data_IF_543551041308
#
_entry.id   IF_543551041308
#
_cell.length_a   1.000
_cell.length_b   1.000
_cell.length_c   1.000
_cell.angle_alpha   90.00
_cell.angle_beta   90.00
_cell.angle_gamma   90.00
#
_symmetry.space_group_name_H-M   'P 1'
#
loop_
_entity.id
_entity.type
_entity.pdbx_description
1 polymer ?
#
# COMPACT_ATOMS: atom_id res chain seq x y z
N UNK A 1 3.97 72.67 43.66
CA UNK A 1 4.58 72.00 43.07
C UNK A 1 4.64 70.65 42.74
N UNK A 2 3.37 70.19 41.88
CA UNK A 2 3.38 69.07 41.94
C UNK A 2 4.27 67.69 40.30
N UNK A 3 4.93 66.96 41.18
CA UNK A 3 5.59 66.09 40.41
C UNK A 3 4.36 64.57 39.72
N UNK A 4 4.32 64.90 38.53
CA UNK A 4 3.26 63.65 37.98
C UNK A 4 4.38 62.59 37.75
N UNK A 5 4.14 61.65 38.16
CA UNK A 5 4.74 60.18 37.34
C UNK A 5 4.92 59.61 36.48
N UNK A 6 5.09 59.22 35.23
CA UNK A 6 4.52 58.89 34.77
C UNK A 6 5.02 57.00 34.24
N UNK A 7 4.08 56.16 34.37
CA UNK A 7 3.74 54.94 34.43
C UNK A 7 4.35 54.83 33.38
N UNK A 8 5.68 54.12 32.90
CA UNK A 8 6.13 53.26 31.94
C UNK A 8 4.98 51.69 31.60
N UNK A 9 4.05 51.40 31.15
CA UNK A 9 3.43 50.20 30.92
C UNK A 9 3.85 49.61 29.50
N UNK A 10 5.02 48.31 29.71
CA UNK A 10 5.57 47.43 29.39
C UNK A 10 4.33 46.50 28.74
N UNK A 11 4.30 46.66 27.48
CA UNK A 11 3.41 45.81 27.04
C UNK A 11 4.12 44.43 26.90
N UNK A 12 3.58 43.03 26.97
CA UNK A 12 4.56 42.18 26.67
C UNK A 12 3.82 41.69 25.08
N UNK A 13 5.36 41.65 24.12
CA UNK A 13 5.31 41.02 22.96
C UNK A 13 5.00 39.81 23.20
N UNK A 14 3.86 39.10 22.08
CA UNK A 14 3.22 38.14 22.30
C UNK A 14 3.87 37.62 20.79
N UNK A 15 4.68 36.82 20.76
CA UNK A 15 5.48 36.24 20.15
C UNK A 15 4.04 35.02 19.37
N UNK A 16 3.80 35.19 18.32
CA UNK A 16 2.80 34.80 17.67
C UNK A 16 4.07 33.66 16.75
N UNK A 17 3.86 32.25 17.67
CA UNK A 17 4.07 30.69 17.21
C UNK A 17 3.48 30.52 16.13
N UNK A 18 4.10 30.86 14.46
CA UNK A 18 3.86 30.21 13.58
C UNK A 18 3.28 28.96 13.86
N UNK A 19 2.37 28.44 13.99
CA UNK A 19 2.26 27.13 13.90
C UNK A 19 2.24 26.62 12.26
N UNK A 20 3.90 26.48 11.92
CA UNK A 20 4.04 25.67 10.44
C UNK A 20 2.64 24.16 10.42
N UNK A 21 2.01 24.35 9.65
CA UNK A 21 1.35 23.08 9.66
C UNK A 21 1.97 22.26 8.46
N UNK A 22 2.66 20.69 8.61
CA UNK A 22 3.54 20.13 7.42
C UNK A 22 2.24 20.60 6.37
N UNK A 23 2.81 21.01 5.21
CA UNK A 23 2.02 20.58 4.11
C UNK A 23 2.29 18.98 3.88
N UNK A 24 1.34 18.41 4.42
CA UNK A 24 1.38 17.00 3.80
C UNK A 24 0.55 16.75 2.60
N UNK A 25 2.07 16.84 1.84
CA UNK A 25 1.28 16.42 -0.10
C UNK A 25 0.99 15.02 0.25
N UNK A 26 -0.63 15.12 0.28
CA UNK A 26 -1.33 13.86 -0.09
C UNK A 26 -0.98 13.26 -1.32
N UNK A 27 -0.12 12.93 -1.68
CA UNK A 27 -0.13 11.96 -2.56
C UNK A 27 -1.42 11.00 -2.87
N UNK A 28 -2.46 11.56 -3.37
CA UNK A 28 -3.69 10.49 -3.74
C UNK A 28 -3.07 10.21 -4.76
N UNK A 29 -2.38 9.02 -4.95
CA UNK A 29 -1.82 8.06 -6.42
C UNK A 29 -3.19 7.17 -5.59
N UNK A 30 -3.73 7.34 -6.45
CA UNK A 30 -4.82 6.19 -7.00
C UNK A 30 -4.27 4.80 -6.89
N UNK A 31 -4.98 3.67 -5.96
CA UNK A 31 -4.52 2.43 -6.17
C UNK A 31 -5.60 2.07 -7.66
N UNK A 32 -4.21 0.77 -7.89
CA UNK A 32 -4.47 0.05 -9.41
C UNK A 32 -5.75 -0.82 -8.61
N UNK A 33 -6.91 -0.68 -9.60
CA UNK A 33 -7.88 -1.76 -9.10
C UNK A 33 -8.03 -2.47 -10.29
N UNK A 34 -8.30 -4.33 -10.13
CA UNK A 34 -8.82 -4.78 -11.36
C UNK A 34 -9.96 -5.08 -11.75
N UNK A 35 -10.11 -4.83 -12.77
CA UNK A 35 -11.35 -5.32 -13.34
C UNK A 35 -12.28 -6.08 -12.92
N UNK A 36 -13.74 -5.95 -12.66
CA UNK A 36 -14.39 -6.40 -11.70
C UNK A 36 -14.75 -8.50 -12.64
N UNK A 37 -14.23 -8.36 -13.33
CA UNK A 37 -14.51 -10.11 -14.34
C UNK A 37 -12.72 -10.41 -13.77
N UNK A 38 -12.35 -9.85 -13.20
CA UNK A 38 -10.71 -10.30 -13.25
C UNK A 38 -10.11 -12.14 -12.66
N UNK A 39 -11.81 -12.43 -11.67
CA UNK A 39 -11.44 -13.76 -10.96
C UNK A 39 -11.88 -14.87 -12.52
N UNK A 40 -12.68 -14.62 -13.38
CA UNK A 40 -12.54 -15.51 -14.77
C UNK A 40 -11.37 -15.73 -15.33
N UNK A 41 -10.29 -15.39 -14.88
CA UNK A 41 -8.80 -15.35 -15.51
C UNK A 41 -8.78 -16.94 -15.18
N UNK A 42 -8.66 -17.56 -16.01
CA UNK A 42 -8.26 -19.68 -15.74
C UNK A 42 -7.02 -19.97 -16.50
N UNK A 43 -6.72 -18.80 -17.53
CA UNK A 43 -5.45 -19.67 -17.96
C UNK A 43 -4.06 -18.61 -17.84
N UNK A 44 -3.15 -19.36 -17.94
CA UNK A 44 -2.03 -18.53 -17.38
C UNK A 44 -1.73 -16.95 -18.76
N UNK A 45 -1.75 -16.13 -18.24
CA UNK A 45 -1.30 -14.85 -18.39
C UNK A 45 0.05 -14.27 -18.81
N UNK A 46 0.63 -14.15 -19.97
CA UNK A 46 1.71 -14.09 -20.83
C UNK A 46 2.78 -14.97 -20.07
N UNK A 47 3.77 -14.37 -19.57
CA UNK A 47 4.82 -15.68 -18.80
C UNK A 47 4.88 -16.02 -17.59
N UNK A 48 3.60 -16.31 -17.21
CA UNK A 48 3.09 -17.11 -16.06
C UNK A 48 3.39 -16.27 -14.76
N UNK A 49 4.42 -15.14 -14.85
CA UNK A 49 4.81 -14.60 -13.83
C UNK A 49 3.51 -13.53 -13.00
N UNK A 50 3.49 -13.43 -11.71
CA UNK A 50 2.76 -12.65 -10.96
C UNK A 50 2.26 -11.26 -11.55
N UNK A 51 3.33 -10.77 -11.74
CA UNK A 51 3.26 -9.38 -12.60
C UNK A 51 2.57 -8.85 -13.68
N UNK A 52 2.79 -10.36 -14.37
CA UNK A 52 2.02 -9.57 -16.07
C UNK A 52 0.66 -10.33 -15.78
N UNK A 53 0.26 -11.14 -14.65
CA UNK A 53 -1.24 -11.38 -14.44
C UNK A 53 -2.27 -9.90 -13.72
N UNK A 54 -1.27 -9.28 -13.15
CA UNK A 54 -1.91 -7.93 -12.45
C UNK A 54 -1.61 -6.92 -12.96
N UNK A 55 -0.72 -6.61 -13.95
CA UNK A 55 -0.50 -5.57 -15.35
C UNK A 55 -1.77 -5.75 -15.82
N UNK A 56 -1.88 -6.98 -16.27
CA UNK A 56 -2.87 -7.09 -17.43
C UNK A 56 -3.98 -6.68 -16.99
N UNK A 57 -4.75 -7.39 -15.36
CA UNK A 57 -5.60 -7.32 -14.91
C UNK A 57 -6.09 -5.85 -14.38
N UNK A 58 -4.97 -5.16 -14.53
CA UNK A 58 -5.79 -3.49 -13.61
C UNK A 58 -4.40 -2.57 -14.44
N UNK A 59 -4.04 -2.59 -15.72
CA UNK A 59 -3.61 -1.54 -16.89
C UNK A 59 -2.42 -1.12 -15.79
N UNK A 60 -1.94 -1.51 -14.79
CA UNK A 60 -0.58 -0.72 -13.99
C UNK A 60 0.61 -0.72 -14.97
N UNK A 61 1.58 0.01 -14.55
CA UNK A 61 1.92 0.43 -15.16
C UNK A 61 3.70 -1.08 -15.21
N UNK A 62 4.75 -0.61 -15.84
CA UNK A 62 5.98 -1.46 -15.20
C UNK A 62 6.16 -1.40 -13.91
N UNK A 63 6.53 -2.35 -13.85
CA UNK A 63 6.94 -2.98 -11.87
C UNK A 63 8.13 -2.32 -11.33
N UNK A 64 9.21 -2.03 -12.19
CA UNK A 64 10.24 -0.74 -11.95
C UNK A 64 9.63 0.47 -11.93
N UNK A 65 8.18 0.78 -11.91
CA UNK A 65 7.95 2.19 -11.75
C UNK A 65 7.17 2.01 -10.46
N UNK A 66 6.65 0.99 -9.63
CA UNK A 66 5.67 0.72 -8.83
C UNK A 66 6.30 1.32 -7.24
N UNK A 67 5.81 2.33 -6.71
CA UNK A 67 6.10 2.64 -5.32
C UNK A 67 5.17 2.12 -4.21
N UNK A 68 5.52 1.58 -3.14
CA UNK A 68 4.59 1.05 -2.01
C UNK A 68 4.39 2.32 -1.05
N UNK A 69 2.89 1.55 -1.18
CA UNK A 69 1.85 2.74 -0.31
C UNK A 69 1.65 2.13 0.70
N UNK A 70 0.05 2.50 1.24
CA UNK A 70 -0.41 1.80 2.34
C UNK A 70 0.03 0.69 2.49
N UNK A 71 -0.06 0.10 4.08
CA UNK A 71 0.48 -1.43 4.26
C UNK A 71 -0.74 -1.75 4.34
N UNK A 72 -0.85 -3.05 3.82
CA UNK A 72 -2.46 -4.01 3.80
C UNK A 72 -2.94 -4.37 5.26
N UNK A 73 -1.88 -4.71 6.20
CA UNK A 73 -2.56 -4.71 7.92
C UNK A 73 -3.19 -3.55 7.94
N UNK A 74 -2.83 -1.91 8.02
CA UNK A 74 -2.79 -1.37 8.26
C UNK A 74 -4.46 -0.48 7.86
N UNK A 75 -4.64 -1.04 6.81
CA UNK A 75 -5.74 -0.68 5.77
C UNK A 75 -6.88 -1.48 5.99
N UNK A 76 -6.60 -3.08 6.44
CA UNK A 76 -7.51 -3.94 7.18
C UNK A 76 -7.99 -3.27 8.37
N UNK A 77 -7.19 -3.15 9.25
CA UNK A 77 -7.56 -2.37 10.39
C UNK A 77 -8.57 -0.75 10.37
N UNK A 78 -8.54 -0.35 9.40
CA UNK A 78 -9.40 0.85 8.78
C UNK A 78 -10.48 0.05 8.32
N UNK A 79 -10.11 -0.89 7.49
CA UNK A 79 -11.73 -1.76 6.53
C UNK A 79 -11.82 -0.80 5.25
N UNK A 80 -10.40 -0.37 4.96
CA UNK A 80 -10.37 0.67 3.70
C UNK A 80 -9.45 0.15 2.29
N UNK A 81 -9.65 -1.14 2.47
CA UNK A 81 -8.98 -1.80 1.04
C UNK A 81 -10.33 -2.55 0.25
N UNK A 82 -10.16 -2.12 -1.11
CA UNK A 82 -11.11 -2.36 -1.71
C UNK A 82 -10.89 -3.99 -2.82
N UNK A 83 -11.83 -4.61 -3.18
CA UNK A 83 -11.49 -5.92 -3.69
C UNK A 83 -10.57 -5.84 -4.86
N UNK A 84 -9.73 -6.78 -5.25
CA UNK A 84 -9.24 -6.10 -6.74
C UNK A 84 -8.12 -4.94 -6.52
N UNK A 85 -7.88 -4.61 -5.36
CA UNK A 85 -6.41 -3.76 -5.25
C UNK A 85 -5.31 -4.54 -5.84
N UNK A 86 -4.13 -4.15 -6.31
CA UNK A 86 -3.12 -4.55 -6.54
C UNK A 86 -2.30 -4.33 -5.33
N UNK A 87 -2.12 -5.84 -4.92
CA UNK A 87 -1.11 -5.32 -3.69
C UNK A 87 0.32 -6.24 -4.08
N UNK A 88 1.54 -5.64 -3.05
CA UNK A 88 2.70 -6.43 -3.67
C UNK A 88 3.51 -6.21 -2.34
N UNK A 89 5.25 -6.94 -2.79
CA UNK A 89 5.86 -6.87 -1.55
C UNK A 89 6.91 -5.85 -1.89
N UNK A 90 7.53 -5.46 -1.10
CA UNK A 90 8.36 -4.23 -1.10
C UNK A 90 9.90 -4.16 -0.11
N UNK A 91 10.35 -3.72 -0.94
CA UNK A 91 12.19 -3.67 -0.03
C UNK A 91 12.26 -2.24 -0.48
N UNK A 92 12.55 -1.49 0.73
CA UNK A 92 12.91 0.16 0.73
C UNK A 92 12.21 0.71 -0.31
N UNK A 93 10.54 0.63 0.01
CA UNK A 93 9.71 0.98 -1.33
C UNK A 93 9.93 0.81 -2.75
N UNK A 94 10.55 -0.31 -2.87
CA UNK A 94 10.67 -0.65 -4.30
C UNK A 94 10.39 -1.97 -4.74
N UNK A 95 9.38 -2.51 -5.45
CA UNK A 95 9.34 -3.40 -6.38
C UNK A 95 10.61 -4.35 -6.67
N UNK A 96 11.26 -5.56 -6.26
CA UNK A 96 12.50 -5.61 -6.64
C UNK A 96 12.98 -6.28 -7.75
N UNK A 97 11.61 -7.16 -8.64
CA UNK A 97 11.63 -7.71 -9.76
C UNK A 97 12.59 -8.79 -9.82
N UNK A 98 13.18 -9.19 -8.72
CA UNK A 98 14.15 -10.68 -8.27
C UNK A 98 13.13 -11.75 -8.92
N UNK A 99 14.23 -12.78 -9.10
CA UNK A 99 13.20 -14.34 -9.87
C UNK A 99 12.73 -15.06 -8.69
N UNK A 100 12.78 -14.61 -7.26
CA UNK A 100 12.62 -15.12 -5.98
C UNK A 100 12.22 -14.13 -5.01
N UNK A 101 11.25 -14.61 -4.10
CA UNK A 101 11.23 -13.37 -2.20
C UNK A 101 10.57 -12.11 -2.65
N UNK A 102 9.92 -12.03 -4.26
CA UNK A 102 8.63 -10.66 -3.83
C UNK A 102 8.03 -11.59 -4.90
N UNK A 103 6.62 -10.85 -4.98
CA UNK A 103 5.37 -11.22 -5.31
C UNK A 103 4.63 -10.22 -5.56
N UNK A 104 3.31 -10.08 -6.53
CA UNK A 104 2.04 -9.24 -6.53
C UNK A 104 0.89 -10.17 -6.80
N UNK A 105 -0.14 -9.76 -6.72
CA UNK A 105 -1.35 -10.13 -6.54
C UNK A 105 -2.64 -9.52 -6.12
N UNK A 106 -4.13 -9.80 -6.59
CA UNK A 106 -4.90 -8.92 -6.28
C UNK A 106 -5.76 -9.21 -4.91
N UNK A 107 -5.72 -8.29 -3.91
CA UNK A 107 -6.48 -8.64 -2.51
C UNK A 107 -7.78 -8.97 -3.63
N UNK A 108 -8.58 -9.63 -2.51
CA UNK A 108 -10.23 -10.22 -2.44
C UNK A 108 -10.50 -9.73 -1.33
N UNK A 109 -10.44 -10.64 -0.33
CA UNK A 109 -10.91 -9.62 1.10
C UNK A 109 -10.29 -10.63 2.47
N UNK A 110 -10.44 -9.98 3.71
CA UNK A 110 -9.79 -10.12 4.72
C UNK A 110 -10.67 -11.64 5.46
N UNK A 111 -10.09 -12.80 5.48
CA UNK A 111 -10.59 -14.35 6.26
C UNK A 111 -10.25 -14.15 8.03
N UNK A 112 -10.32 -15.05 8.32
CA UNK A 112 -10.03 -15.51 10.11
C UNK A 112 -8.03 -15.91 9.56
N UNK A 113 -7.76 -15.08 10.49
CA UNK A 113 -6.36 -15.22 10.54
C UNK A 113 -5.70 -15.24 9.01
N UNK A 114 -6.50 -14.34 8.06
CA UNK A 114 -5.33 -14.11 7.10
C UNK A 114 -5.85 -13.39 5.81
N UNK A 115 -5.49 -13.39 4.41
CA UNK A 115 -6.11 -12.60 3.71
C UNK A 115 -6.80 -13.70 2.27
N UNK A 116 -7.36 -13.63 1.96
CA UNK A 116 -7.75 -14.39 0.04
C UNK A 116 -7.43 -13.07 -0.67
N UNK A 117 -6.07 -14.08 -1.49
CA UNK A 117 -5.68 -13.16 -2.83
C UNK A 117 -5.93 -13.88 -3.98
N UNK A 118 -5.82 -13.31 -5.14
CA UNK A 118 -5.68 -13.70 -6.55
C UNK A 118 -4.39 -13.42 -7.45
N UNK A 119 -3.70 -14.95 -7.70
CA UNK A 119 -2.02 -14.60 -8.13
C UNK A 119 -1.92 -15.82 -9.24
N UNK A 120 -1.13 -15.46 -9.76
CA UNK A 120 -0.34 -16.90 -10.88
C UNK A 120 1.11 -16.54 -10.35
N UNK A 121 1.81 -17.58 -10.68
CA UNK A 121 3.63 -17.76 -10.83
C UNK A 121 3.69 -18.64 -11.65
N UNK A 122 5.22 -18.85 -12.14
CA UNK A 122 5.26 -20.24 -13.16
C UNK A 122 5.01 -21.44 -13.28
N UNK A 123 4.39 -21.54 -13.94
CA UNK A 123 3.82 -23.32 -14.08
C UNK A 123 2.42 -23.10 -12.63
N UNK A 124 2.04 -22.10 -12.45
CA UNK A 124 0.39 -22.08 -11.62
C UNK A 124 -0.13 -21.35 -12.37
N UNK A 125 -1.74 -21.65 -12.88
CA UNK A 125 -2.68 -20.52 -13.40
C UNK A 125 -3.22 -19.91 -12.41
N UNK A 126 -3.35 -19.11 -12.80
CA UNK A 126 -4.46 -17.76 -12.09
C UNK A 126 -5.40 -18.21 -10.88
N UNK A 127 -5.42 -18.46 -9.67
CA UNK A 127 -6.29 -18.94 -9.00
C UNK A 127 -6.69 -18.22 -7.52
N UNK A 128 -7.23 -18.72 -7.06
CA UNK A 128 -7.53 -17.69 -5.73
C UNK A 128 -7.04 -18.72 -4.54
N UNK A 129 -6.27 -18.37 -3.14
CA UNK A 129 -5.88 -18.63 -2.37
C UNK A 129 -5.30 -17.74 -1.13
N UNK A 130 -5.60 -18.41 -0.35
CA UNK A 130 -5.59 -17.98 1.25
C UNK A 130 -3.77 -17.90 2.07
N UNK A 131 -3.61 -16.93 2.25
CA UNK A 131 -2.45 -16.57 2.90
C UNK A 131 -2.41 -16.33 4.38
N UNK A 132 -1.87 -16.79 5.79
CA UNK A 132 -1.99 -16.07 6.64
C UNK A 132 -0.99 -15.77 7.54
N UNK A 133 -1.53 -14.46 8.21
CA UNK A 133 -0.93 -14.27 9.49
C UNK A 133 0.13 -14.71 10.51
N UNK A 134 1.21 -14.15 10.80
CA UNK A 134 2.08 -15.12 11.92
C UNK A 134 2.98 -15.99 11.41
N UNK A 135 3.13 -15.80 10.34
CA UNK A 135 3.74 -17.12 9.78
C UNK A 135 5.49 -17.02 9.41
N UNK A 136 6.21 -16.64 10.24
CA UNK A 136 7.52 -15.69 9.87
C UNK A 136 8.40 -16.38 9.22
N UNK A 137 8.48 -18.12 9.12
CA UNK A 137 9.35 -18.83 8.58
C UNK A 137 9.05 -19.15 7.16
N UNK A 138 7.24 -18.89 6.57
CA UNK A 138 7.36 -18.61 5.11
C UNK A 138 7.60 -17.35 4.79
N UNK A 139 8.12 -17.62 3.05
CA UNK A 139 8.32 -16.65 2.43
C UNK A 139 7.31 -15.79 1.73
N UNK A 140 8.01 -14.33 1.41
CA UNK A 140 7.74 -13.22 1.60
C UNK A 140 6.14 -13.18 1.04
N UNK A 141 6.17 -14.01 0.06
CA UNK A 141 4.77 -13.89 -0.80
C UNK A 141 3.84 -14.69 -0.08
N UNK A 142 3.63 -15.45 1.13
CA UNK A 142 2.91 -16.25 1.53
C UNK A 142 2.76 -15.40 3.22
N UNK A 143 2.99 -14.32 3.24
CA UNK A 143 2.56 -13.12 4.67
C UNK A 143 2.36 -11.83 4.46
N UNK A 144 0.76 -11.64 4.77
CA UNK A 144 -0.10 -10.73 4.29
C UNK A 144 0.33 -9.51 4.88
N UNK A 145 1.55 -9.56 6.05
CA UNK A 145 2.52 -8.50 6.55
C UNK A 145 3.54 -8.03 5.52
N UNK A 146 3.78 -8.28 4.47
CA UNK A 146 4.94 -8.15 3.41
C UNK A 146 4.32 -7.32 2.56
N UNK A 147 2.42 -7.43 2.41
CA UNK A 147 2.41 -6.74 1.04
C UNK A 147 1.85 -5.11 1.79
N UNK A 148 1.94 -4.68 0.56
CA UNK A 148 1.13 -2.85 0.53
C UNK A 148 0.32 -2.57 -0.85
N UNK A 149 -0.22 -1.36 -0.98
CA UNK A 149 -0.51 -1.22 -1.98
C UNK A 149 0.09 -0.89 -2.90
N UNK A 150 -0.08 -1.16 -4.21
CA UNK A 150 1.12 -0.34 -5.20
C UNK A 150 0.54 0.85 -5.66
N UNK A 151 1.34 1.95 -6.03
CA UNK A 151 1.44 3.14 -6.49
C UNK A 151 1.88 3.33 -7.85
#
# INVERSE_FOLDING_TARGET
MLRIALAHIKVPVRILRTLSLPLATERNAMPYIARADYAKQKEIVGNGECVTLVRNLTGARASSLWREGDKVTDLLEKGSIAKGTLIATFVNGRYQNLRHGNHAALFIRQVPGGIEIFDQWRNHKPSARVIHFGRSAAGASNRPERYSVVE
#
